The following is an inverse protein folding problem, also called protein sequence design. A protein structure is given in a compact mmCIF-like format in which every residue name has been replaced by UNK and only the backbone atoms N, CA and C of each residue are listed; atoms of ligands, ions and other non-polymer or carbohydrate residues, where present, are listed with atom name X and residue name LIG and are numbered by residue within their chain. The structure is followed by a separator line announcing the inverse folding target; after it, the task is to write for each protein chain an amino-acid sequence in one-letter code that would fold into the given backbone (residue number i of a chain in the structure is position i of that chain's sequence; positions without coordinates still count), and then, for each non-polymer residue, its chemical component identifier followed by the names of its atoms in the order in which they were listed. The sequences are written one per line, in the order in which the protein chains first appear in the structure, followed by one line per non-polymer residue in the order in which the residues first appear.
data_IF_156492636984
#
_entry.id   IF_156492636984
#
_cell.length_a   1.000
_cell.length_b   1.000
_cell.length_c   1.000
_cell.angle_alpha   90.00
_cell.angle_beta   90.00
_cell.angle_gamma   90.00
#
_symmetry.space_group_name_H-M   'P 1'
#
loop_
_entity.id
_entity.type
_entity.pdbx_description
1 polymer ?
#
# COMPACT_ATOMS: atom_id res chain seq x y z
N UNK A 1 13.49 10.22 -19.01
CA UNK A 1 13.37 9.95 -17.14
C UNK A 1 12.53 8.27 -17.22
N UNK A 2 12.72 8.26 -16.33
CA UNK A 2 12.37 6.38 -16.10
C UNK A 2 11.76 6.34 -14.87
N UNK A 3 9.87 5.84 -15.10
CA UNK A 3 9.33 5.66 -13.72
C UNK A 3 10.15 4.50 -12.91
N UNK A 4 11.18 4.66 -11.45
CA UNK A 4 11.63 3.76 -11.30
C UNK A 4 10.72 2.90 -9.41
N UNK A 5 9.82 3.80 -9.28
CA UNK A 5 9.24 3.58 -8.01
C UNK A 5 8.00 4.18 -7.65
N UNK A 6 7.59 3.87 -6.58
CA UNK A 6 6.09 4.54 -5.80
C UNK A 6 6.85 4.66 -4.29
N UNK A 7 6.55 5.97 -3.90
CA UNK A 7 6.67 5.89 -2.31
C UNK A 7 5.35 6.50 -2.06
N UNK A 8 5.22 5.87 -0.25
CA UNK A 8 4.41 6.89 0.30
C UNK A 8 4.43 7.27 1.46
N UNK A 9 4.35 8.05 2.07
CA UNK A 9 4.77 8.84 3.52
C UNK A 9 4.04 8.50 4.13
N UNK A 10 4.15 7.80 5.47
CA UNK A 10 3.55 7.20 6.58
C UNK A 10 3.48 7.72 7.86
N UNK A 11 2.87 8.27 8.65
CA UNK A 11 2.60 8.79 9.94
C UNK A 11 3.38 7.60 11.24
N UNK A 12 2.43 6.21 11.04
CA UNK A 12 2.75 5.20 11.96
C UNK A 12 3.58 4.15 10.63
N UNK A 13 4.66 3.87 10.79
CA UNK A 13 5.69 3.09 10.28
C UNK A 13 5.49 1.58 10.66
N UNK A 14 5.49 1.35 12.36
CA UNK A 14 5.04 -0.21 12.50
C UNK A 14 3.69 -0.47 12.35
N UNK A 15 2.26 0.06 12.07
CA UNK A 15 0.79 0.18 11.78
C UNK A 15 1.60 -0.29 10.34
N UNK A 16 2.23 0.71 9.70
CA UNK A 16 2.32 0.35 7.64
C UNK A 16 2.99 -1.15 7.43
N UNK A 17 4.05 -0.99 8.08
CA UNK A 17 5.02 -2.57 7.91
C UNK A 17 3.65 -3.51 7.90
N UNK A 18 3.29 -3.42 9.28
CA UNK A 18 2.32 -4.72 9.38
C UNK A 18 1.09 -4.98 8.67
N UNK A 19 0.53 -3.83 8.39
CA UNK A 19 -0.57 -4.09 6.94
C UNK A 19 0.20 -4.05 5.86
N UNK A 20 1.15 -3.92 4.93
CA UNK A 20 1.45 -4.38 3.66
C UNK A 20 2.20 -5.67 4.05
N UNK A 21 2.78 -6.36 4.93
CA UNK A 21 3.55 -7.55 5.54
C UNK A 21 2.63 -8.20 5.85
N UNK A 22 1.33 -8.15 6.54
CA UNK A 22 1.12 -9.18 7.32
C UNK A 22 0.04 -9.43 7.00
N UNK A 23 -0.97 -8.41 6.11
CA UNK A 23 -2.30 -8.31 5.56
C UNK A 23 -1.93 -8.68 3.95
N UNK A 24 -1.00 -7.50 3.38
CA UNK A 24 -1.11 -8.14 1.91
C UNK A 24 0.27 -8.43 1.27
N UNK A 25 0.57 -9.57 2.87
CA UNK A 25 2.06 -10.06 1.77
C UNK A 25 2.85 -10.08 1.38
N UNK A 26 3.68 -8.86 1.38
CA UNK A 26 4.59 -7.85 1.22
C UNK A 26 5.57 -8.50 1.54
N UNK A 27 7.16 -9.07 1.11
CA UNK A 27 8.22 -9.25 1.56
C UNK A 27 8.84 -8.08 2.10
N UNK A 28 8.72 -7.09 3.28
CA UNK A 28 9.12 -6.58 4.54
C UNK A 28 10.48 -6.88 5.14
N UNK A 29 11.70 -6.46 4.80
CA UNK A 29 12.68 -7.34 5.19
C UNK A 29 13.26 -6.34 7.05
N UNK A 30 12.57 -4.71 6.98
CA UNK A 30 12.96 -4.32 7.48
C UNK A 30 12.29 -4.50 9.01
N UNK A 31 12.76 -3.90 9.93
CA UNK A 31 12.52 -3.85 11.41
C UNK A 31 11.15 -2.57 11.36
N UNK A 32 10.14 -2.76 12.41
CA UNK A 32 9.36 -1.88 12.50
C UNK A 32 9.39 -0.11 13.37
N UNK A 33 10.50 -0.48 13.53
CA UNK A 33 10.95 0.93 13.73
C UNK A 33 12.50 1.68 12.78
N UNK A 34 12.08 0.64 11.78
CA UNK A 34 12.81 1.20 10.76
C UNK A 34 12.24 3.02 10.13
N UNK A 35 13.35 3.69 9.51
CA UNK A 35 12.97 5.16 9.51
C UNK A 35 12.30 4.87 7.68
N UNK A 36 13.02 3.94 7.27
CA UNK A 36 12.11 3.64 5.34
C UNK A 36 12.21 2.44 5.51
N UNK A 37 11.41 1.83 4.18
CA UNK A 37 11.19 0.33 3.35
C UNK A 37 11.32 0.80 2.04
N UNK A 38 12.46 0.13 1.73
CA UNK A 38 12.66 -0.17 0.62
C UNK A 38 12.31 -2.22 -0.10
N UNK A 39 11.60 -2.25 -1.09
CA UNK A 39 11.39 -3.73 -1.64
C UNK A 39 11.19 -2.97 -3.25
N UNK A 40 11.07 -3.97 -4.00
CA UNK A 40 10.92 -4.66 -5.27
C UNK A 40 9.57 -5.35 -5.56
N UNK A 41 9.02 -4.77 -5.78
CA UNK A 41 7.57 -5.47 -6.28
C UNK A 41 7.19 -5.39 -7.24
N UNK A 42 7.31 -7.20 -8.08
CA UNK A 42 7.25 -6.87 -9.87
C UNK A 42 7.28 -6.33 -10.56
N UNK A 43 8.69 -6.05 -10.04
CA UNK A 43 10.24 -5.08 -10.94
C UNK A 43 9.67 -3.65 -10.92
N UNK A 44 8.60 -3.07 -9.58
CA UNK A 44 8.64 -2.02 -9.40
C UNK A 44 9.07 -1.66 -8.00
N UNK A 45 9.89 -0.58 -7.69
CA UNK A 45 10.17 -0.23 -6.42
C UNK A 45 9.01 0.22 -5.63
N UNK A 46 9.15 -0.08 -4.60
CA UNK A 46 7.93 0.25 -3.58
C UNK A 46 8.67 0.58 -2.31
N UNK A 47 8.13 2.01 -1.47
CA UNK A 47 8.85 2.71 -0.51
C UNK A 47 7.61 3.18 0.36
N UNK A 48 8.07 2.88 1.87
CA UNK A 48 7.50 3.82 2.62
C UNK A 48 8.86 4.30 3.20
N UNK A 49 8.26 5.82 3.82
CA UNK A 49 8.70 6.62 4.36
C UNK A 49 8.36 8.00 5.53
N UNK A 50 9.22 7.58 6.49
CA UNK A 50 8.29 8.30 7.89
C UNK A 50 8.09 9.75 7.38
N UNK A 51 6.58 10.45 7.76
CA UNK A 51 6.74 11.86 7.40
C UNK A 51 7.64 12.60 7.92
N UNK A 52 7.79 12.49 9.37
CA UNK A 52 8.88 13.87 10.32
C UNK A 52 10.28 13.39 9.77
N UNK A 53 10.64 12.30 9.22
CA UNK A 53 11.85 12.08 8.34
C UNK A 53 12.17 12.81 7.46
N UNK A 54 10.94 12.66 6.99
CA UNK A 54 11.03 13.30 5.44
C UNK A 54 10.95 14.87 5.26
N UNK A 55 9.93 15.60 5.87
CA UNK A 55 10.36 16.96 6.75
C UNK A 55 11.37 17.55 7.10
N UNK A 56 11.98 16.79 8.13
CA UNK A 56 13.48 17.07 8.31
C UNK A 56 14.38 16.66 7.32
N UNK A 57 14.55 16.05 6.86
CA UNK A 57 15.70 16.04 5.62
C UNK A 57 15.05 16.93 4.51
N UNK A 58 13.87 17.36 4.20
CA UNK A 58 13.92 18.62 2.98
C UNK A 58 13.84 19.76 3.69
N UNK A 59 13.89 19.88 5.26
CA UNK A 59 13.42 20.86 6.34
C UNK A 59 12.19 21.94 5.52
N UNK A 60 11.35 21.22 5.44
CA UNK A 60 9.90 21.84 4.93
C UNK A 60 8.68 21.10 5.90
N UNK A 61 7.22 21.47 6.43
CA UNK A 61 6.51 20.74 6.83
C UNK A 61 5.59 20.58 5.72
N UNK A 62 4.05 19.73 5.76
CA UNK A 62 3.46 19.13 4.78
C UNK A 62 2.40 18.82 4.72
N UNK A 63 1.17 19.50 4.41
CA UNK A 63 -0.46 19.19 4.45
C UNK A 63 -0.40 17.47 3.95
N UNK A 64 -1.15 16.69 5.12
CA UNK A 64 -1.14 15.52 4.68
C UNK A 64 -2.61 14.88 4.82
N UNK A 65 -3.11 14.51 4.06
CA UNK A 65 -4.71 14.17 3.40
C UNK A 65 -4.79 12.72 4.59
N UNK A 66 -5.91 13.14 4.80
CA UNK A 66 -6.60 12.35 6.48
C UNK A 66 -7.90 11.46 5.95
N UNK A 67 -7.82 10.27 6.14
CA UNK A 67 -8.29 9.26 5.76
C UNK A 67 -8.57 8.55 4.52
N UNK A 68 -9.85 8.22 3.74
CA UNK A 68 -10.25 8.02 2.43
C UNK A 68 -10.30 9.63 1.34
N UNK A 69 -8.89 9.47 0.79
CA UNK A 69 -9.09 10.92 0.45
C UNK A 69 -9.27 11.13 -1.10
N UNK A 70 -8.91 9.71 -1.80
CA UNK A 70 -9.13 9.82 -3.45
C UNK A 70 -8.14 10.43 -4.01
N UNK A 71 -6.89 10.75 -3.63
CA UNK A 71 -5.89 11.22 -3.95
C UNK A 71 -5.14 10.04 -5.48
N UNK A 72 -4.96 8.91 -4.88
CA UNK A 72 -4.50 7.74 -5.21
C UNK A 72 -4.56 6.18 -5.02
N UNK A 73 -4.41 5.69 -5.66
CA UNK A 73 -4.85 3.96 -5.27
C UNK A 73 -3.65 3.19 -5.46
N UNK A 74 -3.33 2.25 -5.34
CA UNK A 74 -2.57 0.76 -5.69
C UNK A 74 -3.34 0.17 -5.55
N UNK A 75 -3.22 0.06 -7.04
CA UNK A 75 -4.00 -1.70 -7.86
C UNK A 75 -3.19 -2.83 -7.56
N UNK A 76 -3.43 -4.11 -6.92
CA UNK A 76 -2.95 -5.44 -7.00
C UNK A 76 -3.62 -6.11 -8.30
N UNK A 77 -2.78 -6.74 -8.67
CA UNK A 77 -3.23 -8.17 -9.81
C UNK A 77 -3.24 -9.37 -9.29
N UNK A 78 -4.51 -10.13 -9.36
CA UNK A 78 -4.55 -11.58 -8.72
C UNK A 78 -4.98 -11.95 -10.38
N UNK A 79 -4.60 -13.20 -10.44
CA UNK A 79 -4.96 -14.12 -11.81
C UNK A 79 -6.38 -14.23 -12.68
N UNK A 80 -7.38 -14.62 -11.92
CA UNK A 80 -8.96 -14.62 -12.53
C UNK A 80 -10.15 -14.18 -11.38
N UNK A 81 -10.99 -14.36 -11.76
CA UNK A 81 -12.03 -13.32 -11.34
C UNK A 81 -12.32 -14.06 -9.31
N UNK A 82 -12.09 -15.48 -9.56
CA UNK A 82 -12.05 -15.96 -8.34
C UNK A 82 -11.31 -16.09 -7.52
N UNK A 83 -10.25 -15.61 -8.22
CA UNK A 83 -9.18 -15.06 -6.92
C UNK A 83 -9.25 -13.49 -6.58
N UNK A 84 -10.09 -13.08 -6.91
CA UNK A 84 -10.07 -11.34 -6.89
C UNK A 84 -10.92 -11.27 -5.30
N UNK A 85 -12.21 -11.97 -5.62
CA UNK A 85 -13.03 -12.75 -4.17
C UNK A 85 -12.07 -13.24 -3.11
N UNK A 86 -11.42 -14.32 -3.63
CA UNK A 86 -10.39 -14.79 -2.70
C UNK A 86 -9.64 -14.25 -2.12
N UNK A 87 -8.43 -13.10 -2.66
CA UNK A 87 -7.96 -12.04 -1.99
C UNK A 87 -8.78 -11.20 -1.45
N UNK A 88 -10.12 -11.34 -1.83
CA UNK A 88 -10.83 -10.05 -0.97
C UNK A 88 -11.20 -10.59 0.45
N UNK A 89 -11.80 -11.88 0.36
CA UNK A 89 -12.15 -12.54 1.47
C UNK A 89 -10.57 -12.64 2.54
N UNK A 90 -9.44 -13.06 2.29
CA UNK A 90 -8.12 -12.90 2.94
C UNK A 90 -7.60 -11.93 3.57
N UNK A 91 -7.88 -10.64 3.02
CA UNK A 91 -7.26 -9.59 3.60
C UNK A 91 -7.98 -8.74 4.43
N UNK A 92 -9.04 -8.87 4.24
CA UNK A 92 -10.57 -7.87 5.00
C UNK A 92 -10.40 -8.84 6.24
N UNK A 93 -10.44 -10.83 6.27
CA UNK A 93 -10.17 -11.71 7.15
C UNK A 93 -8.68 -11.20 8.23
N UNK A 94 -7.90 -10.93 7.41
CA UNK A 94 -6.23 -10.19 8.28
C UNK A 94 -6.72 -8.67 8.76
N UNK A 95 -8.34 -8.31 8.62
CA UNK A 95 -8.10 -6.78 8.93
C UNK A 95 -7.95 -5.43 7.90
N UNK A 96 -7.81 -5.88 6.89
CA UNK A 96 -8.27 -4.70 5.85
C UNK A 96 -9.63 -3.87 6.02
N UNK A 97 -9.50 -2.91 5.68
CA UNK A 97 -10.77 -2.23 5.80
C UNK A 97 -11.03 -2.12 4.38
N UNK A 98 -12.65 -3.07 4.15
CA UNK A 98 -13.25 -2.63 2.79
C UNK A 98 -13.84 -1.66 2.10
N UNK A 99 -13.81 -0.96 1.17
CA UNK A 99 -14.87 0.01 1.00
C UNK A 99 -15.89 -0.68 -0.15
N UNK A 100 -15.63 -1.55 -0.41
CA UNK A 100 -16.73 -2.32 -1.44
C UNK A 100 -16.93 -3.83 -1.62
N UNK A 101 -17.58 -4.56 -1.22
CA UNK A 101 -17.35 -6.06 -2.28
C UNK A 101 -16.74 -6.24 -3.77
N UNK A 102 -16.37 -7.18 -3.45
CA UNK A 102 -15.85 -7.47 -5.34
C UNK A 102 -17.40 -7.35 -6.60
N UNK A 103 -16.92 -6.95 -6.91
CA UNK A 103 -18.48 -6.62 -8.29
C UNK A 103 -17.57 -6.96 -9.56
N UNK A 104 -18.36 -7.45 -10.62
CA UNK A 104 -17.98 -7.11 -11.84
C UNK A 104 -18.36 -6.23 -12.70
N UNK A 105 -17.55 -5.54 -12.94
CA UNK A 105 -17.46 -3.91 -14.24
C UNK A 105 -17.83 -4.13 -14.74
N UNK A 106 -18.86 -3.37 -15.60
CA UNK A 106 -19.66 -3.05 -17.17
C UNK A 106 -18.71 -3.73 -18.28
N UNK A 107 -17.22 -2.88 -17.73
CA UNK A 107 -16.73 -3.40 -18.64
C UNK A 107 -15.53 -4.28 -18.97
N UNK A 108 -16.28 -5.45 -18.09
CA UNK A 108 -15.53 -6.74 -17.56
C UNK A 108 -14.48 -7.19 -16.81
N UNK A 109 -14.29 -6.45 -15.88
CA UNK A 109 -13.36 -6.31 -15.34
C UNK A 109 -13.94 -6.89 -13.70
N UNK A 110 -12.92 -7.33 -12.87
CA UNK A 110 -13.73 -7.93 -12.12
C UNK A 110 -12.59 -7.12 -10.15
N UNK A 111 -13.23 -6.17 -10.14
CA UNK A 111 -12.84 -5.33 -9.04
C UNK A 111 -13.42 -5.30 -7.22
#
# INVERSE_FOLDING_TARGET
MKLEGFGIFVKDMPTMIRFYRDVLGFEIKEDENAVNVFLEKDGTLFLLFRRTDFEHMTGQTFGYAKGINGHYEISLGVENYAAVDAAWQEVTGKGAVSVMAPVTEPWGQRT
#
